data_IF_070624560707
#
_entry.id   IF_070624560707
#
_cell.length_a   1.000
_cell.length_b   1.000
_cell.length_c   1.000
_cell.angle_alpha   90.00
_cell.angle_beta   90.00
_cell.angle_gamma   90.00
#
_symmetry.space_group_name_H-M   'P 1'
#
loop_
_entity.id
_entity.type
_entity.pdbx_description
1 polymer ?
#
# COMPACT_ATOMS: atom_id res chain seq x y z
N UNK A 1 -0.92 0.73 -0.90
CA UNK A 1 -1.77 -0.06 0.16
C UNK A 1 -2.73 -0.59 -0.31
N UNK A 2 -2.81 -1.94 0.01
CA UNK A 2 -4.32 -2.68 -0.29
C UNK A 2 -4.48 -3.00 1.50
N UNK A 3 -5.70 -3.02 1.81
CA UNK A 3 -6.66 -3.54 2.90
C UNK A 3 -7.60 -4.31 2.25
N UNK A 4 -7.23 -5.70 2.84
CA UNK A 4 -8.09 -7.04 2.44
C UNK A 4 -8.24 -7.01 1.09
N UNK A 5 -7.42 -6.81 0.45
CA UNK A 5 -7.02 -7.00 -0.89
C UNK A 5 -8.02 -5.47 -1.51
N UNK A 6 -8.43 -4.85 -0.81
CA UNK A 6 -8.95 -3.44 -2.04
C UNK A 6 -7.55 -2.47 -1.76
N UNK A 7 -7.45 -1.97 -2.80
CA UNK A 7 -6.67 -0.52 -2.84
C UNK A 7 -6.83 0.92 -1.82
N UNK A 8 -6.09 1.47 -0.48
CA UNK A 8 -7.03 2.34 0.14
C UNK A 8 -6.10 3.26 -0.17
N UNK A 9 -4.68 3.87 -0.95
CA UNK A 9 -3.94 5.03 -1.60
C UNK A 9 -2.60 4.43 -1.76
N UNK A 10 -1.97 5.52 -1.61
CA UNK A 10 -0.78 5.49 -2.07
C UNK A 10 -0.03 6.44 -2.09
N UNK A 11 1.72 6.42 -1.73
CA UNK A 11 2.39 7.55 -1.66
C UNK A 11 3.46 7.11 -2.55
N UNK A 12 4.59 8.21 -3.16
CA UNK A 12 5.47 7.88 -4.20
C UNK A 12 6.13 8.73 -3.22
N UNK A 13 7.49 7.75 -3.49
CA UNK A 13 8.85 7.31 -2.66
C UNK A 13 9.94 7.90 -3.71
N UNK A 14 10.27 9.20 -3.02
CA UNK A 14 11.52 10.12 -3.76
C UNK A 14 12.70 9.55 -3.42
N UNK A 15 13.43 8.97 -4.12
CA UNK A 15 15.01 8.55 -3.52
C UNK A 15 15.99 10.25 -3.21
N UNK A 16 16.90 10.01 -2.09
CA UNK A 16 17.69 11.04 -1.65
C UNK A 16 18.56 11.43 -2.75
N UNK A 17 19.03 12.48 -2.99
CA UNK A 17 20.38 12.74 -4.44
C UNK A 17 21.26 12.05 -3.77
N UNK A 18 21.55 10.92 -4.99
CA UNK A 18 22.72 10.61 -5.31
C UNK A 18 22.40 9.15 -5.14
N UNK A 19 21.45 8.69 -4.46
CA UNK A 19 20.58 7.53 -4.00
C UNK A 19 20.40 6.72 -4.98
N UNK A 20 19.85 5.89 -5.40
CA UNK A 20 18.90 4.88 -6.74
C UNK A 20 17.55 4.06 -5.60
N UNK A 21 17.67 4.05 -4.64
CA UNK A 21 16.52 3.40 -3.21
C UNK A 21 15.74 4.34 -2.58
N UNK A 22 14.63 4.17 -2.96
CA UNK A 22 13.90 5.15 -2.11
C UNK A 22 12.84 4.73 -0.92
N UNK A 23 13.90 3.84 -0.42
CA UNK A 23 13.10 3.25 0.56
C UNK A 23 12.95 4.67 2.15
N UNK A 24 12.18 4.69 2.73
CA UNK A 24 11.82 5.70 3.76
C UNK A 24 12.88 5.51 4.70
N UNK A 25 13.12 4.51 4.94
CA UNK A 25 13.94 4.01 6.05
C UNK A 25 15.53 4.59 5.57
N UNK A 26 16.08 4.74 4.34
CA UNK A 26 17.08 5.75 3.93
C UNK A 26 17.72 7.11 3.67
N UNK A 27 15.98 7.56 4.08
CA UNK A 27 15.93 8.91 3.90
C UNK A 27 14.95 9.20 2.88
N UNK A 28 14.63 8.17 2.02
CA UNK A 28 13.41 8.86 1.33
C UNK A 28 12.31 9.55 1.20
N UNK A 29 11.87 10.50 0.89
CA UNK A 29 11.04 11.27 1.04
C UNK A 29 9.41 11.20 0.75
N UNK A 30 8.35 10.88 1.41
CA UNK A 30 7.16 10.08 0.73
C UNK A 30 6.54 11.97 0.44
N UNK A 31 6.02 11.35 -0.62
CA UNK A 31 5.08 12.50 -1.60
C UNK A 31 3.58 11.73 -1.75
N UNK A 32 2.75 13.29 -1.69
CA UNK A 32 1.40 12.89 -1.73
C UNK A 32 1.14 11.93 -3.12
N UNK A 33 0.50 10.80 -3.63
CA UNK A 33 0.41 10.44 -5.00
C UNK A 33 -1.37 10.03 -4.86
N UNK A 34 -1.87 9.86 -6.33
CA UNK A 34 -2.85 9.52 -5.97
C UNK A 34 -2.56 8.10 -6.77
N UNK A 35 -3.96 7.08 -7.38
CA UNK A 35 -3.62 5.53 -7.63
C UNK A 35 -4.05 5.90 -8.66
N UNK A 36 -3.20 5.74 -10.28
CA UNK A 36 -3.43 5.53 -11.74
C UNK A 36 -4.50 4.61 -12.07
N UNK A 37 -4.92 4.87 -13.43
CA UNK A 37 -5.77 3.81 -13.91
C UNK A 37 -4.79 2.46 -13.84
N UNK A 38 -3.28 2.37 -13.82
CA UNK A 38 -3.10 0.98 -13.92
C UNK A 38 -2.25 0.46 -12.63
N UNK A 39 -2.52 1.43 -11.40
CA UNK A 39 -2.28 0.91 -9.62
C UNK A 39 -3.46 0.55 -10.07
N UNK A 40 -4.72 0.26 -10.07
CA UNK A 40 -5.67 0.31 -10.18
C UNK A 40 -6.22 -1.41 -10.20
N UNK A 41 -5.79 -1.37 -11.76
CA UNK A 41 -5.93 -2.60 -12.25
C UNK A 41 -5.08 -3.32 -12.29
N UNK A 42 -3.79 -3.30 -11.32
CA UNK A 42 -3.00 -4.23 -10.90
C UNK A 42 -3.36 -4.62 -9.40
N UNK A 43 -3.99 -3.74 -8.94
CA UNK A 43 -4.71 -3.89 -7.49
C UNK A 43 -5.87 -4.75 -7.83
N UNK A 44 -6.68 -4.63 -8.71
CA UNK A 44 -7.85 -5.36 -9.04
C UNK A 44 -7.45 -6.94 -9.18
N UNK A 45 -6.35 -7.07 -10.11
CA UNK A 45 -5.78 -8.41 -10.54
C UNK A 45 -5.12 -9.17 -9.47
N UNK A 46 -4.92 -8.42 -8.44
CA UNK A 46 -4.10 -8.95 -7.32
C UNK A 46 -4.86 -9.19 -6.16
N UNK A 47 -6.06 -8.46 -5.66
CA UNK A 47 -6.59 -8.33 -5.08
C UNK A 47 -7.77 -9.22 -4.22
N UNK A 48 -8.43 -10.02 -5.02
CA UNK A 48 -8.90 -11.35 -5.01
C UNK A 48 -8.22 -12.22 -4.41
N UNK A 49 -6.98 -12.62 -4.91
CA UNK A 49 -5.89 -13.66 -4.04
C UNK A 49 -5.31 -13.56 -2.95
N UNK A 50 -4.59 -11.98 -2.70
CA UNK A 50 -4.40 -11.26 -1.70
C UNK A 50 -5.29 -12.03 -0.54
N UNK A 51 -6.96 -11.43 -0.76
CA UNK A 51 -7.95 -11.58 0.14
C UNK A 51 -8.32 -13.23 0.34
N UNK A 52 -7.95 -13.86 -0.22
CA UNK A 52 -8.38 -15.41 -0.45
C UNK A 52 -7.48 -15.92 0.61
N UNK A 53 -6.18 -15.86 0.09
CA UNK A 53 -5.22 -16.00 1.13
C UNK A 53 -4.27 -15.39 2.47
N UNK A 54 -5.77 -14.66 3.30
CA UNK A 54 -5.84 -14.22 4.37
C UNK A 54 -4.69 -12.95 4.54
N UNK A 55 -4.55 -12.35 3.40
CA UNK A 55 -3.16 -11.04 3.62
C UNK A 55 -3.96 -10.28 3.63
N UNK A 56 -4.49 -9.55 4.78
CA UNK A 56 -5.36 -8.26 5.39
C UNK A 56 -4.50 -7.10 4.94
N UNK A 57 -3.32 -6.93 5.27
CA UNK A 57 -2.56 -6.01 4.59
C UNK A 57 -1.67 -5.76 3.87
N UNK A 58 -1.28 -5.27 2.90
CA UNK A 58 -0.06 -5.59 2.02
C UNK A 58 0.14 -4.11 1.46
N UNK A 59 1.57 -4.29 1.28
CA UNK A 59 2.01 -3.27 0.63
C UNK A 59 2.78 -3.52 -0.96
N UNK A 60 2.73 -2.64 -1.76
CA UNK A 60 2.80 -2.96 -3.42
C UNK A 60 3.95 -1.65 -3.72
N UNK A 61 5.00 -2.35 -4.57
CA UNK A 61 5.61 -1.37 -5.02
C UNK A 61 5.13 -1.21 -6.63
N UNK A 62 5.15 -0.07 -6.78
CA UNK A 62 5.13 0.28 -8.35
C UNK A 62 6.11 1.23 -8.99
N UNK A 63 6.53 0.72 -9.86
CA UNK A 63 7.84 1.98 -10.47
C UNK A 63 7.08 1.77 -12.58
N UNK A 64 6.79 3.31 -12.48
CA UNK A 64 6.37 3.60 -13.92
C UNK A 64 4.94 2.84 -14.14
N UNK A 65 4.76 1.24 -15.20
CA UNK A 65 3.31 0.78 -15.20
C UNK A 65 3.36 -0.65 -14.38
N UNK A 66 4.86 -0.97 -13.95
CA UNK A 66 5.04 -2.16 -13.47
C UNK A 66 5.13 -2.50 -11.88
N UNK A 67 4.26 -3.61 -11.54
CA UNK A 67 4.51 -4.26 -10.03
C UNK A 67 5.97 -4.37 -9.85
N UNK A 68 7.02 -4.48 -8.96
CA UNK A 68 8.08 -4.57 -8.69
C UNK A 68 8.04 -5.58 -7.59
N UNK A 69 7.08 -5.23 -6.35
CA UNK A 69 6.98 -6.13 -5.06
C UNK A 69 6.07 -6.19 -4.42
N UNK A 70 5.54 -7.31 -3.83
CA UNK A 70 4.39 -7.39 -3.06
C UNK A 70 4.83 -7.97 -1.56
N UNK A 71 4.75 -6.45 -0.93
CA UNK A 71 5.16 -6.85 0.89
C UNK A 71 4.39 -7.35 1.47
N UNK A 72 4.40 -8.02 1.99
CA UNK A 72 3.34 -9.07 3.13
C UNK A 72 3.36 -9.06 4.80
N UNK A 73 4.09 -8.94 4.83
CA UNK A 73 5.21 -9.15 6.24
C UNK A 73 4.89 -8.45 7.09
N UNK A 74 5.73 -6.88 6.70
CA UNK A 74 5.52 -5.59 7.53
C UNK A 74 5.72 -4.76 6.60
N UNK A 75 4.62 -4.07 5.69
CA UNK A 75 4.40 -3.43 5.04
C UNK A 75 4.48 -1.74 6.03
N UNK A 76 4.95 -0.73 5.62
CA UNK A 76 5.24 0.93 5.93
C UNK A 76 3.82 1.76 5.02
N UNK A 77 4.30 2.66 5.66
CA UNK A 77 3.43 3.88 4.60
C UNK A 77 2.10 4.37 5.41
N UNK A 78 1.62 3.55 6.41
CA UNK A 78 0.34 4.11 6.78
C UNK A 78 -0.22 5.46 7.15
N UNK A 79 1.53 5.64 8.36
CA UNK A 79 1.33 7.24 8.66
C UNK A 79 1.41 8.30 8.06
N UNK A 80 2.10 8.24 6.41
CA UNK A 80 2.44 9.44 5.91
C UNK A 80 1.03 9.56 5.06
N UNK A 81 0.55 8.26 4.51
CA UNK A 81 -0.75 7.99 3.43
C UNK A 81 -2.34 8.46 4.78
N UNK A 82 -2.11 8.78 5.78
CA UNK A 82 -2.93 9.06 6.55
C UNK A 82 -2.67 10.57 6.85
N UNK A 83 -1.56 11.44 6.79
CA UNK A 83 -0.93 12.66 6.69
C UNK A 83 -1.56 13.16 5.56
N UNK A 84 -1.33 12.60 4.73
CA UNK A 84 -1.81 13.14 2.81
C UNK A 84 -3.04 13.34 2.91
N UNK A 85 -3.91 11.92 2.78
CA UNK A 85 -5.46 12.17 2.27
C UNK A 85 -6.33 11.91 3.86
N UNK A 86 -5.70 12.46 5.05
CA UNK A 86 -7.37 12.18 6.46
C UNK A 86 -7.87 11.37 6.68
N UNK A 87 -7.37 9.91 6.03
CA UNK A 87 -8.21 8.64 5.74
C UNK A 87 -7.68 7.94 7.28
N UNK A 88 -8.98 7.17 7.81
CA UNK A 88 -8.39 5.84 8.94
C UNK A 88 -7.70 4.93 8.58
N UNK A 89 -6.64 4.71 8.12
CA UNK A 89 -5.89 3.38 7.33
C UNK A 89 -5.79 2.53 8.57
N UNK A 90 -5.32 2.59 9.52
CA UNK A 90 -5.16 1.75 10.75
C UNK A 90 -6.78 1.43 11.16
N UNK A 91 -7.69 2.18 11.30
CA UNK A 91 -9.13 1.42 10.69
C UNK A 91 -9.55 0.92 10.22
N UNK A 92 -9.29 1.19 9.28
CA UNK A 92 -9.85 0.42 7.75
C UNK A 92 -9.33 -1.30 8.14
N UNK A 93 -8.30 -1.43 8.57
CA UNK A 93 -7.45 -2.53 8.82
C UNK A 93 -8.17 -3.21 9.55
N UNK A 94 -8.53 -2.52 11.10
CA UNK A 94 -9.44 -3.60 12.33
C UNK A 94 -10.60 -3.66 11.87
N UNK A 95 -11.61 -2.96 10.95
CA UNK A 95 -12.69 -3.26 10.43
C UNK A 95 -12.38 -4.72 9.90
N UNK A 96 -11.33 -4.65 8.90
CA UNK A 96 -11.39 -6.19 7.91
C UNK A 96 -11.44 -7.37 8.92
N UNK A 97 -9.78 -7.31 10.16
CA UNK A 97 -9.74 -8.32 10.87
C UNK A 97 -10.74 -8.53 11.58
N UNK A 98 -11.73 -7.54 12.24
CA UNK A 98 -12.74 -8.00 12.50
C UNK A 98 -13.97 -8.73 11.92
N UNK A 99 -14.36 -8.17 10.52
CA UNK A 99 -15.56 -9.01 9.97
C UNK A 99 -14.97 -10.40 9.18
N UNK A 100 -13.59 -10.39 9.44
CA UNK A 100 -13.17 -11.71 9.39
C UNK A 100 -12.87 -12.93 10.58
N UNK A 101 -13.11 -12.36 11.81
CA UNK A 101 -13.72 -13.27 12.76
C UNK A 101 -14.81 -12.96 13.08
N UNK A 102 -15.69 -12.59 12.75
CA UNK A 102 -17.55 -12.57 13.16
C UNK A 102 -17.73 -13.59 12.25
N UNK A 103 -17.10 -14.25 11.55
CA UNK A 103 -17.87 -15.81 10.34
C UNK A 103 -17.10 -17.28 11.58
#
# INVERSE_FOLDING_TARGET
ILVDGEPVGAINRIPPEGETRSNLHVGGRAERSALTARDREICDAIGPLLREKGQVFVGIDVIGEYLTEINVTSPTGIQELERFDGMNVAGAIWDAIDARLAG
#
